data_IF_711203661037
#
_entry.id   IF_711203661037
#
_cell.length_a   1.000
_cell.length_b   1.000
_cell.length_c   1.000
_cell.angle_alpha   90.00
_cell.angle_beta   90.00
_cell.angle_gamma   90.00
#
_symmetry.space_group_name_H-M   'P 1'
#
loop_
_entity.id
_entity.type
_entity.pdbx_description
1 polymer ?
#
# COMPACT_ATOMS: atom_id res chain seq x y z
N UNK A 1 75.73 -12.23 18.70
CA UNK A 1 74.91 -10.63 18.45
C UNK A 1 73.70 -11.39 17.38
N UNK A 2 72.77 -12.14 17.79
CA UNK A 2 71.98 -12.80 17.42
C UNK A 2 70.29 -12.19 17.58
N UNK A 3 70.12 -11.71 18.73
CA UNK A 3 69.17 -11.53 19.69
C UNK A 3 68.49 -9.53 18.86
N UNK A 4 69.36 -9.18 18.77
CA UNK A 4 69.23 -7.81 18.48
C UNK A 4 68.19 -7.71 16.74
N UNK A 5 68.55 -8.57 16.32
CA UNK A 5 68.38 -8.43 14.62
C UNK A 5 66.62 -9.14 14.65
N UNK A 6 66.48 -9.86 15.52
CA UNK A 6 65.24 -10.77 16.22
C UNK A 6 64.18 -9.55 16.56
N UNK A 7 64.66 -8.72 17.15
CA UNK A 7 64.10 -7.99 17.86
C UNK A 7 63.65 -6.59 17.03
N UNK A 8 64.64 -6.35 16.54
CA UNK A 8 64.43 -4.84 15.50
C UNK A 8 63.05 -5.74 13.89
N UNK A 9 63.19 -7.08 13.59
CA UNK A 9 62.48 -7.48 12.57
C UNK A 9 61.16 -7.41 13.35
N UNK A 10 60.82 -7.82 14.58
CA UNK A 10 59.40 -8.17 15.13
C UNK A 10 59.01 -6.62 15.67
N UNK A 11 59.96 -5.68 15.76
CA UNK A 11 59.02 -3.84 15.88
C UNK A 11 58.50 -3.92 14.57
N UNK A 12 59.46 -3.68 13.47
CA UNK A 12 59.00 -3.56 11.61
C UNK A 12 57.78 -4.14 11.51
N UNK A 13 57.80 -5.71 11.74
CA UNK A 13 56.61 -6.06 11.75
C UNK A 13 55.14 -5.62 12.61
N UNK A 14 55.39 -5.83 13.54
CA UNK A 14 54.11 -4.91 14.34
C UNK A 14 53.79 -3.77 14.17
N UNK A 15 54.70 -2.68 13.76
CA UNK A 15 54.44 -1.50 13.32
C UNK A 15 54.07 -1.52 12.14
N UNK A 16 54.53 -2.37 11.15
CA UNK A 16 53.00 -2.55 10.51
C UNK A 16 51.80 -2.89 10.03
N UNK A 17 51.78 -3.99 10.57
CA UNK A 17 50.77 -4.61 10.93
C UNK A 17 49.37 -3.47 11.94
N UNK A 18 50.36 -2.48 12.69
CA UNK A 18 49.33 -1.41 13.44
C UNK A 18 49.00 -0.29 12.28
N UNK A 19 49.54 -0.05 11.50
CA UNK A 19 49.49 1.23 10.75
C UNK A 19 48.40 0.36 9.62
N UNK A 20 48.36 -0.69 9.28
CA UNK A 20 47.74 -1.29 8.18
C UNK A 20 46.07 -1.37 9.13
N UNK A 21 46.09 -1.83 10.43
CA UNK A 21 45.04 -2.14 11.21
C UNK A 21 44.17 -0.45 11.08
N UNK A 22 45.47 0.78 11.77
CA UNK A 22 44.76 2.37 11.61
C UNK A 22 44.47 2.62 10.20
N UNK A 23 44.74 2.09 9.08
CA UNK A 23 44.37 2.35 7.72
C UNK A 23 43.01 1.59 7.50
N UNK A 24 43.01 0.43 7.95
CA UNK A 24 41.36 -0.72 7.21
C UNK A 24 40.80 -0.55 8.23
N UNK A 25 40.82 -0.14 9.75
CA UNK A 25 39.34 0.11 10.28
C UNK A 25 38.49 0.98 9.98
N UNK A 26 38.94 2.53 9.87
CA UNK A 26 37.82 3.19 9.44
C UNK A 26 36.91 3.34 8.02
N UNK A 27 37.63 2.23 7.33
CA UNK A 27 37.13 1.60 5.74
C UNK A 27 36.08 0.75 6.18
N UNK A 28 36.59 -0.16 7.18
CA UNK A 28 35.32 -1.46 8.44
C UNK A 28 34.02 -0.67 8.76
N UNK A 29 34.56 0.10 9.16
CA UNK A 29 33.33 1.29 10.17
C UNK A 29 32.78 2.03 8.94
N UNK A 30 33.42 2.60 8.16
CA UNK A 30 32.64 3.05 6.88
C UNK A 30 31.62 2.08 6.25
N UNK A 31 32.25 0.97 5.96
CA UNK A 31 31.10 -0.10 5.04
C UNK A 31 30.19 -0.58 5.98
N UNK A 32 30.34 -0.60 7.16
CA UNK A 32 29.40 -1.15 8.18
C UNK A 32 28.23 -0.02 8.44
N UNK A 33 29.08 1.28 8.85
CA UNK A 33 27.82 2.13 8.99
C UNK A 33 27.27 2.46 7.82
N UNK A 34 27.34 2.65 6.22
CA UNK A 34 26.55 2.58 5.04
C UNK A 34 25.65 0.89 5.14
N UNK A 35 26.04 -0.23 5.80
CA UNK A 35 25.27 -0.90 5.56
C UNK A 35 24.04 -0.74 6.70
N UNK A 36 24.33 -0.18 7.76
CA UNK A 36 23.37 0.23 8.58
C UNK A 36 22.28 1.45 8.38
N UNK A 37 23.02 1.66 7.47
CA UNK A 37 22.23 3.35 6.92
C UNK A 37 21.18 2.66 5.79
N UNK A 38 21.85 1.89 4.88
CA UNK A 38 20.60 0.92 3.79
C UNK A 38 20.09 0.15 4.94
N UNK A 39 19.81 -0.17 5.36
CA UNK A 39 18.71 -1.51 5.86
C UNK A 39 17.53 -0.40 7.38
N UNK A 40 18.24 0.53 7.57
CA UNK A 40 17.57 1.84 8.22
C UNK A 40 16.20 2.51 7.35
N UNK A 41 17.05 2.49 5.80
CA UNK A 41 16.20 3.40 4.76
C UNK A 41 15.31 2.00 4.09
N UNK A 42 15.99 0.82 3.90
CA UNK A 42 14.81 -0.45 3.69
C UNK A 42 14.21 -0.17 4.52
N UNK A 43 13.81 -0.69 5.90
CA UNK A 43 12.65 -0.67 6.71
C UNK A 43 12.15 0.59 6.93
N UNK A 44 12.32 1.85 6.44
CA UNK A 44 11.44 2.80 6.40
C UNK A 44 10.61 2.98 5.19
N UNK A 45 11.13 2.59 4.26
CA UNK A 45 10.51 2.45 2.97
C UNK A 45 9.09 1.23 2.79
N UNK A 46 9.69 0.06 3.38
CA UNK A 46 8.67 -1.20 3.66
C UNK A 46 7.31 -0.23 5.37
N UNK A 47 8.37 0.48 5.88
CA UNK A 47 7.33 1.29 6.82
C UNK A 47 5.56 2.07 5.77
N UNK A 48 6.56 2.76 5.22
CA UNK A 48 5.96 3.46 4.39
C UNK A 48 4.60 3.17 3.51
N UNK A 49 5.35 2.04 2.97
CA UNK A 49 4.31 1.17 1.99
C UNK A 49 3.22 0.17 2.67
N UNK A 50 3.98 0.07 4.35
CA UNK A 50 2.72 -1.16 5.21
C UNK A 50 1.17 0.63 5.23
N UNK A 51 1.80 1.63 5.35
CA UNK A 51 0.89 2.77 5.76
C UNK A 51 0.84 2.94 4.61
N UNK A 52 0.80 3.18 3.57
CA UNK A 52 0.29 3.27 2.35
C UNK A 52 -1.71 1.77 1.78
N UNK A 53 -0.71 0.94 2.54
CA UNK A 53 -1.34 -0.18 2.53
C UNK A 53 -2.69 0.11 3.57
N UNK A 54 -2.61 0.43 4.55
CA UNK A 54 -3.66 0.55 5.49
C UNK A 54 -4.50 1.69 5.17
N UNK A 55 -3.57 2.75 4.75
CA UNK A 55 -4.65 3.64 4.29
C UNK A 55 -6.00 3.15 3.44
N UNK A 56 -5.33 2.81 1.96
CA UNK A 56 -6.46 1.99 1.08
C UNK A 56 -7.28 1.22 1.61
N UNK A 57 -6.95 0.28 3.14
CA UNK A 57 -7.81 -0.43 3.86
C UNK A 57 -9.10 0.12 4.44
N UNK A 58 -8.75 1.05 5.20
CA UNK A 58 -9.46 1.88 5.71
C UNK A 58 -10.19 3.02 4.91
N UNK A 59 -9.75 3.94 4.00
CA UNK A 59 -10.60 4.36 2.86
C UNK A 59 -11.67 3.31 2.28
N UNK A 60 -11.19 2.34 1.80
CA UNK A 60 -12.61 1.16 1.18
C UNK A 60 -12.84 0.60 2.38
N UNK A 61 -13.01 0.35 3.44
CA UNK A 61 -13.63 0.14 4.68
C UNK A 61 -15.05 1.37 4.62
N UNK A 62 -14.38 2.13 4.85
CA UNK A 62 -15.64 3.65 5.29
C UNK A 62 -16.79 3.75 3.68
N UNK A 63 -16.21 3.53 2.46
CA UNK A 63 -16.88 3.28 1.55
C UNK A 63 -17.64 2.35 1.55
N UNK A 64 -17.40 1.19 1.97
CA UNK A 64 -17.96 -0.26 1.96
C UNK A 64 -19.19 -0.04 3.27
N UNK A 65 -18.71 0.59 4.14
CA UNK A 65 -19.68 0.82 5.57
C UNK A 65 -20.78 1.82 5.53
N UNK A 66 -20.35 2.92 4.74
CA UNK A 66 -21.53 4.13 4.37
C UNK A 66 -22.16 3.49 2.84
N UNK A 67 -21.96 2.39 2.02
CA UNK A 67 -22.95 2.04 1.48
C UNK A 67 -23.72 0.66 1.44
N UNK A 68 -23.47 0.22 2.81
CA UNK A 68 -24.18 -0.86 3.61
C UNK A 68 -25.02 0.00 4.49
N UNK A 69 -24.68 0.78 4.81
CA UNK A 69 -25.56 1.86 5.94
C UNK A 69 -26.86 2.53 5.21
N UNK A 70 -26.31 3.13 3.74
CA UNK A 70 -27.39 3.08 3.30
C UNK A 70 -28.52 2.78 2.53
N UNK A 71 -27.94 1.31 2.33
CA UNK A 71 -28.74 -0.03 1.96
C UNK A 71 -29.39 -0.42 2.90
N UNK A 72 -28.83 -0.14 4.30
CA UNK A 72 -29.87 -0.46 5.56
C UNK A 72 -30.91 0.42 5.62
N UNK A 73 -30.88 1.80 5.45
CA UNK A 73 -31.53 2.24 6.01
C UNK A 73 -32.93 2.57 4.64
N UNK A 74 -32.51 2.25 3.46
CA UNK A 74 -33.39 1.73 2.34
C UNK A 74 -34.04 1.03 2.38
N UNK A 75 -33.68 -0.57 3.05
CA UNK A 75 -34.43 -1.43 3.47
C UNK A 75 -35.50 -1.48 4.54
N UNK A 76 -35.11 -1.06 5.14
CA UNK A 76 -35.97 -0.06 6.52
C UNK A 76 -37.00 1.00 6.07
N UNK A 77 -37.33 0.89 4.94
CA UNK A 77 -37.91 2.15 4.07
C UNK A 77 -37.95 3.61 4.71
N UNK A 78 -36.33 4.20 5.10
CA UNK A 78 -35.77 5.71 5.56
C UNK A 78 -36.14 6.00 4.23
N UNK A 79 -35.99 7.54 4.30
CA UNK A 79 -35.62 8.48 3.22
C UNK A 79 -33.97 8.66 3.15
N UNK A 80 -33.48 8.67 2.18
CA UNK A 80 -31.98 8.87 1.98
C UNK A 80 -31.46 10.26 1.24
N UNK A 81 -31.27 11.29 2.30
CA UNK A 81 -31.18 12.49 1.39
C UNK A 81 -30.09 12.31 0.19
N UNK A 82 -30.56 12.87 -0.92
CA UNK A 82 -29.70 12.52 -2.65
C UNK A 82 -28.48 13.50 -2.66
N UNK A 83 -28.82 15.00 -1.97
CA UNK A 83 -27.79 15.59 -2.01
C UNK A 83 -26.48 15.20 -1.21
N UNK A 84 -26.60 15.05 -0.02
CA UNK A 84 -26.03 14.27 1.00
C UNK A 84 -25.01 13.01 0.54
N UNK A 85 -25.91 11.94 0.03
CA UNK A 85 -25.29 10.50 -0.50
C UNK A 85 -24.20 10.88 -1.87
N UNK A 86 -24.67 11.82 -3.02
CA UNK A 86 -24.04 12.37 -4.01
C UNK A 86 -23.08 12.73 -3.65
N UNK A 87 -22.95 13.81 -2.42
CA UNK A 87 -21.41 14.41 -2.05
C UNK A 87 -20.49 13.55 -1.01
N UNK A 88 -21.08 12.65 -0.30
CA UNK A 88 -20.42 11.92 0.59
C UNK A 88 -19.40 10.61 -0.39
N UNK A 89 -20.35 10.26 -0.81
CA UNK A 89 -19.74 8.67 -2.03
C UNK A 89 -18.69 9.46 -3.29
N UNK A 90 -18.79 10.75 -3.86
CA UNK A 90 -17.82 11.31 -4.54
C UNK A 90 -16.91 11.66 -3.82
N UNK A 91 -16.61 12.03 -2.75
CA UNK A 91 -15.68 12.19 -1.71
C UNK A 91 -15.07 11.09 -1.06
N UNK A 92 -15.86 9.68 -0.64
CA UNK A 92 -14.95 8.44 -0.62
C UNK A 92 -14.46 7.75 -1.34
N UNK A 93 -15.67 7.90 -3.00
CA UNK A 93 -14.35 7.14 -4.02
C UNK A 93 -13.10 8.45 -4.55
N UNK A 94 -13.41 9.61 -4.33
CA UNK A 94 -11.81 10.37 -4.42
C UNK A 94 -10.71 9.94 -3.24
N UNK A 95 -11.10 9.83 -2.26
CA UNK A 95 -10.04 9.33 -1.13
C UNK A 95 -9.50 7.71 -1.64
N UNK A 96 -10.28 6.91 -1.61
CA UNK A 96 -9.93 5.47 -1.98
C UNK A 96 -9.17 5.40 -3.49
N UNK A 97 -9.56 5.98 -4.19
CA UNK A 97 -8.82 6.58 -5.63
C UNK A 97 -7.06 6.83 -5.37
N UNK A 98 -7.17 7.93 -4.26
CA UNK A 98 -5.66 8.77 -4.19
C UNK A 98 -5.45 7.60 -3.11
N UNK A 99 -5.57 7.24 -2.17
CA UNK A 99 -4.94 6.15 -1.21
C UNK A 99 -4.28 4.93 -2.15
N UNK A 100 -5.23 4.72 -3.29
CA UNK A 100 -4.64 3.65 -4.23
C UNK A 100 -3.51 4.19 -4.86
N UNK A 101 -3.61 4.99 -5.47
CA UNK A 101 -2.42 6.11 -6.40
C UNK A 101 -1.34 5.52 -5.51
N UNK A 102 -1.55 5.77 -4.21
CA UNK A 102 -0.07 5.86 -3.54
C UNK A 102 0.70 4.22 -2.98
N UNK A 103 -0.08 3.60 -3.60
CA UNK A 103 0.70 2.47 -3.80
C UNK A 103 1.20 1.99 -5.41
N UNK A 104 1.04 2.51 -6.01
CA UNK A 104 1.52 2.81 -7.47
C UNK A 104 3.30 2.84 -7.27
N UNK A 105 3.53 3.80 -6.04
CA UNK A 105 5.14 3.89 -6.15
C UNK A 105 5.45 2.74 -5.55
N UNK A 106 5.05 2.10 -4.81
CA UNK A 106 5.64 0.32 -4.33
C UNK A 106 5.61 -0.63 -5.37
N UNK A 107 4.90 -0.52 -6.67
CA UNK A 107 4.13 -1.50 -7.68
C UNK A 107 3.40 -1.71 -7.46
N UNK A 108 2.20 -1.57 -6.65
CA UNK A 108 0.87 -2.76 -6.56
C UNK A 108 0.18 -1.72 -7.35
N UNK A 109 -0.56 -2.03 -8.41
CA UNK A 109 -1.30 -0.71 -9.23
C UNK A 109 -2.70 -1.66 -8.77
N UNK A 110 -3.61 -0.44 -8.80
CA UNK A 110 -5.00 -1.07 -7.95
C UNK A 110 -6.09 -0.48 -9.30
N UNK A 111 -6.53 -1.37 -10.36
CA UNK A 111 -6.98 -0.54 -11.16
C UNK A 111 -8.40 -0.56 -10.85
N UNK A 112 -9.56 -0.24 -11.81
CA UNK A 112 -10.83 0.51 -11.61
C UNK A 112 -12.12 -0.57 -11.71
N UNK A 113 -11.48 -2.19 -12.02
CA UNK A 113 -12.25 -3.00 -11.95
C UNK A 113 -12.50 -3.36 -10.50
N UNK A 114 -11.29 -3.28 -9.65
CA UNK A 114 -11.18 -3.55 -8.18
C UNK A 114 -12.22 -2.25 -7.15
N UNK A 115 -12.43 -1.59 -7.82
CA UNK A 115 -13.99 -0.36 -7.54
C UNK A 115 -15.08 -1.16 -8.24
N UNK A 116 -15.39 -1.91 -8.88
CA UNK A 116 -16.36 -2.15 -9.80
C UNK A 116 -17.83 -2.45 -8.92
N UNK A 117 -17.84 -3.03 -7.89
CA UNK A 117 -19.27 -2.86 -7.42
C UNK A 117 -19.41 -1.91 -6.32
N UNK A 118 -18.13 -1.09 -6.02
CA UNK A 118 -18.50 0.25 -5.33
C UNK A 118 -19.03 0.81 -6.63
N UNK A 119 -18.56 1.28 -7.43
CA UNK A 119 -18.69 2.67 -8.33
C UNK A 119 -19.96 2.08 -8.78
N UNK A 120 -20.47 0.62 -9.56
CA UNK A 120 -22.13 0.01 -9.63
C UNK A 120 -23.04 0.94 -8.87
N UNK A 121 -22.67 0.20 -7.53
CA UNK A 121 -23.80 0.32 -6.57
C UNK A 121 -23.73 1.88 -5.89
N UNK A 122 -22.85 2.70 -6.13
CA UNK A 122 -22.69 4.22 -6.00
C UNK A 122 -23.79 4.51 -6.67
N UNK A 123 -23.50 4.20 -8.40
CA UNK A 123 -24.25 4.79 -9.46
C UNK A 123 -25.60 4.48 -9.37
N UNK A 124 -25.95 3.10 -9.19
CA UNK A 124 -27.29 2.81 -9.08
C UNK A 124 -28.12 3.31 -7.88
N UNK A 125 -27.23 3.45 -7.09
CA UNK A 125 -27.71 4.61 -5.24
C UNK A 125 -28.05 5.97 -5.97
N UNK A 126 -27.11 6.56 -6.32
CA UNK A 126 -27.20 7.72 -7.44
C UNK A 126 -28.31 7.80 -8.63
N UNK A 127 -28.77 7.38 -9.07
CA UNK A 127 -29.65 7.56 -9.94
C UNK A 127 -31.38 7.16 -8.98
N UNK A 128 -31.37 6.26 -8.16
CA UNK A 128 -32.42 6.10 -7.51
C UNK A 128 -32.49 7.27 -6.28
N UNK A 129 -31.79 7.94 -5.75
CA UNK A 129 -31.76 8.72 -4.96
C UNK A 129 -31.87 10.23 -5.91
N UNK A 130 -31.58 10.44 -6.70
CA UNK A 130 -31.12 11.54 -7.57
C UNK A 130 -32.65 11.93 -8.49
N UNK A 131 -33.78 10.87 -8.16
CA UNK A 131 -34.89 10.60 -8.80
C UNK A 131 -34.53 10.76 -10.36
N UNK A 132 -35.17 9.69 -10.66
CA UNK A 132 -35.99 10.21 -12.19
C UNK A 132 -37.11 10.55 -11.54
N UNK A 133 -37.52 12.02 -11.43
CA UNK A 133 -38.68 12.68 -11.03
C UNK A 133 -39.98 12.26 -12.09
N UNK A 134 -40.75 11.37 -11.81
CA UNK A 134 -42.13 11.23 -12.66
C UNK A 134 -42.45 12.87 -12.78
N UNK A 135 -43.37 12.87 -13.89
CA UNK A 135 -44.00 14.38 -14.85
C UNK A 135 -44.44 14.85 -13.83
N UNK A 136 -45.01 14.51 -12.44
CA UNK A 136 -45.50 15.10 -11.53
C UNK A 136 -44.72 15.48 -10.35
N UNK A 137 -43.84 15.11 -9.84
CA UNK A 137 -42.73 15.94 -9.50
C UNK A 137 -42.75 14.52 -8.04
N UNK A 138 -42.91 13.70 -7.89
CA UNK A 138 -43.15 12.58 -6.58
C UNK A 138 -41.13 12.20 -6.73
N UNK A 139 -40.59 11.89 -5.78
CA UNK A 139 -39.65 10.96 -5.59
C UNK A 139 -40.39 9.80 -5.07
N UNK A 140 -39.40 8.90 -5.75
CA UNK A 140 -40.27 7.49 -5.92
C UNK A 140 -39.67 6.57 -4.65
N UNK A 141 -40.32 6.02 -4.32
CA UNK A 141 -39.86 5.57 -2.38
C UNK A 141 -39.33 3.99 -2.57
N UNK A 142 -39.26 3.86 -1.24
CA UNK A 142 -37.68 2.95 -0.87
C UNK A 142 -38.84 1.27 -1.20
N UNK A 143 -40.01 1.26 -0.96
CA UNK A 143 -40.90 0.21 -1.71
C UNK A 143 -40.66 -0.24 -3.02
N UNK A 144 -40.51 0.40 -4.05
CA UNK A 144 -39.60 0.11 -5.30
C UNK A 144 -38.28 -0.57 -5.83
N UNK A 145 -37.88 -0.60 -4.75
CA UNK A 145 -36.25 -1.74 -4.68
C UNK A 145 -36.80 -3.07 -4.47
N UNK A 146 -36.53 -3.93 -5.30
CA UNK A 146 -36.43 -5.28 -5.14
C UNK A 146 -35.53 -5.80 -4.14
N UNK A 147 -35.66 -6.50 -2.67
CA UNK A 147 -35.11 -6.73 -1.80
C UNK A 147 -34.11 -7.83 -2.78
N UNK A 148 -33.83 -8.54 -2.90
CA UNK A 148 -33.11 -9.54 -3.79
C UNK A 148 -32.05 -8.85 -4.50
N UNK A 149 -32.50 -7.58 -5.25
CA UNK A 149 -31.21 -6.74 -5.95
C UNK A 149 -30.55 -6.21 -4.85
N UNK A 150 -30.88 -5.51 -3.73
CA UNK A 150 -30.02 -4.87 -2.47
C UNK A 150 -29.44 -6.02 -1.67
N UNK A 151 -29.79 -7.22 -1.48
CA UNK A 151 -29.15 -8.04 -1.56
C UNK A 151 -27.84 -8.41 -2.27
N UNK A 152 -27.97 -9.39 -3.86
CA UNK A 152 -27.22 -9.18 -4.63
C UNK A 152 -25.92 -7.45 -4.64
N UNK A 153 -26.27 -6.66 -4.25
CA UNK A 153 -25.58 -5.55 -4.28
C UNK A 153 -24.40 -5.72 -2.96
N UNK A 154 -25.43 -5.57 -2.00
CA UNK A 154 -24.67 -6.32 -0.65
C UNK A 154 -23.34 -7.64 -0.82
N UNK A 155 -23.73 -8.59 -1.36
CA UNK A 155 -23.04 -9.59 -1.95
C UNK A 155 -21.84 -8.84 -2.45
N UNK A 156 -22.03 -8.57 -3.58
CA UNK A 156 -21.14 -7.89 -4.63
C UNK A 156 -20.16 -6.68 -4.01
N UNK A 157 -20.46 -5.72 -2.96
CA UNK A 157 -19.53 -4.79 -2.48
C UNK A 157 -18.59 -5.73 -1.59
N UNK A 158 -19.36 -7.21 -0.74
CA UNK A 158 -18.54 -7.44 -0.09
C UNK A 158 -17.58 -8.92 -0.51
N UNK A 159 -18.01 -9.46 -1.64
CA UNK A 159 -17.18 -10.12 -2.55
C UNK A 159 -16.04 -8.85 -3.15
N UNK A 160 -16.12 -7.77 -3.82
CA UNK A 160 -14.97 -6.87 -4.09
C UNK A 160 -14.21 -6.45 -3.05
N UNK A 161 -14.40 -6.18 -1.88
CA UNK A 161 -13.85 -6.14 -0.86
C UNK A 161 -12.96 -7.10 -0.55
N UNK A 162 -13.39 -7.87 -0.62
CA UNK A 162 -12.46 -9.65 0.20
C UNK A 162 -11.80 -9.17 -1.06
N UNK A 163 -11.63 -9.30 -2.39
CA UNK A 163 -10.61 -9.52 -3.39
C UNK A 163 -9.78 -8.39 -3.44
N UNK A 164 -10.00 -7.54 -2.82
CA UNK A 164 -9.41 -6.13 -2.95
C UNK A 164 -8.34 -6.76 -1.33
N UNK A 165 -9.12 -7.51 -0.20
CA UNK A 165 -8.26 -6.89 0.71
C UNK A 165 -6.77 -8.39 0.64
N UNK A 166 -7.60 -9.21 -0.14
CA UNK A 166 -6.58 -10.48 -0.43
C UNK A 166 -5.31 -9.75 -1.31
N UNK A 167 -5.42 -9.35 -2.07
CA UNK A 167 -4.60 -8.59 -3.53
C UNK A 167 -3.79 -7.80 -2.39
N UNK A 168 -3.91 -6.76 -1.27
CA UNK A 168 -3.31 -5.89 -0.07
C UNK A 168 -2.82 -6.93 0.64
N UNK A 169 -3.38 -8.19 0.90
CA UNK A 169 -2.48 -9.10 1.77
C UNK A 169 -1.50 -9.55 1.10
N UNK A 170 -1.24 -10.09 -0.02
CA UNK A 170 -0.84 -10.89 -0.74
C UNK A 170 0.68 -9.42 -1.45
N UNK A 171 0.34 -8.31 -1.21
CA UNK A 171 1.47 -6.90 -1.48
C UNK A 171 1.93 -6.80 0.27
N UNK A 172 1.65 -6.70 1.13
CA UNK A 172 2.23 -6.94 2.27
C UNK A 172 2.84 -8.14 2.31
N UNK A 173 2.75 -9.28 2.03
CA UNK A 173 3.17 -10.73 1.99
C UNK A 173 4.99 -10.39 1.05
N UNK A 174 4.40 -9.98 -0.03
CA UNK A 174 5.64 -9.86 -1.05
C UNK A 174 6.55 -8.56 -0.33
N UNK A 175 6.08 -7.46 0.88
CA UNK A 175 6.81 -6.67 1.18
C UNK A 175 7.81 -6.91 2.28
N UNK A 176 7.61 -7.98 3.26
CA UNK A 176 7.67 -8.82 3.90
C UNK A 176 8.77 -9.81 3.91
N UNK A 177 8.38 -10.33 2.28
CA UNK A 177 9.29 -11.63 2.26
C UNK A 177 10.25 -11.35 1.14
N UNK A 178 10.67 -9.94 0.91
CA UNK A 178 11.74 -9.39 0.15
C UNK A 178 12.61 -9.10 1.03
N UNK A 179 14.13 -10.00 1.00
CA UNK A 179 15.05 -9.71 2.08
C UNK A 179 15.36 -8.05 1.71
N UNK A 180 15.97 -7.42 3.23
CA UNK A 180 16.84 -6.39 3.06
C UNK A 180 17.55 -6.52 1.85
N UNK A 181 18.91 -7.35 1.83
CA UNK A 181 20.38 -7.82 1.18
C UNK A 181 20.51 -7.79 -0.12
N UNK A 182 19.55 -7.74 -0.92
CA UNK A 182 19.39 -7.91 -2.80
C UNK A 182 19.14 -7.18 -3.62
N UNK A 183 20.10 -5.59 -3.52
CA UNK A 183 20.18 -5.54 -4.92
C UNK A 183 21.76 -5.50 -4.77
N UNK A 184 22.03 -6.44 -5.88
CA UNK A 184 23.29 -7.29 -6.10
C UNK A 184 23.83 -5.96 -6.51
N UNK A 185 24.58 -5.08 -6.23
CA UNK A 185 25.43 -4.24 -6.95
C UNK A 185 27.04 -4.88 -7.27
N UNK A 186 26.79 -5.63 -7.32
CA UNK A 186 28.33 -7.08 -7.46
C UNK A 186 28.21 -7.93 -8.39
N UNK A 187 27.66 -7.30 -9.58
CA UNK A 187 27.58 -7.96 -11.14
C UNK A 187 29.12 -7.70 -11.26
N UNK A 188 30.21 -8.91 -11.19
CA UNK A 188 31.14 -8.79 -12.39
C UNK A 188 31.44 -7.99 -13.17
N UNK A 189 31.69 -6.34 -13.27
CA UNK A 189 31.89 -5.98 -14.48
C UNK A 189 32.86 -6.34 -15.47
N UNK A 190 32.33 -7.23 -16.49
CA UNK A 190 33.23 -7.84 -17.73
C UNK A 190 33.61 -5.98 -18.57
N UNK A 191 35.01 -6.14 -18.21
CA UNK A 191 35.75 -5.10 -19.32
C UNK A 191 35.26 -5.58 -20.53
N UNK A 192 35.14 -4.83 -21.25
CA UNK A 192 34.45 -5.00 -22.75
C UNK A 192 35.80 -5.08 -23.71
N UNK A 193 36.68 -5.62 -23.72
CA UNK A 193 37.58 -6.10 -24.41
C UNK A 193 38.88 -5.74 -24.38
N UNK A 194 40.01 -6.43 -24.74
CA UNK A 194 41.15 -6.18 -25.03
C UNK A 194 42.33 -5.55 -23.82
#
# INVERSE_FOLDING_TARGET
MSNTIAGLLGGVVGALISALAMFLGPLAHQRQAARHERDRAGREEIRIQLQRVARVRTAMRDWHDFLNNVLADLDAGRSVDAERFVSESKAMKKEARAASDELLGGGLWLGSQQFGAFDQVTGVLRTFTSGITDRDGHTLRADELPRERVHGWRESLFSSRAELNERLLAYVDRLQGTPVDMIDTAGPVRRPGE
#
